data_IF_926777828800
#
_entry.id   IF_926777828800
#
_cell.length_a   1.000
_cell.length_b   1.000
_cell.length_c   1.000
_cell.angle_alpha   90.00
_cell.angle_beta   90.00
_cell.angle_gamma   90.00
#
_symmetry.space_group_name_H-M   'P 1'
#
loop_
_entity.id
_entity.type
_entity.pdbx_description
1 polymer ?
#
# COMPACT_ATOMS: atom_id res chain seq x y z
N UNK A 1 19.97 -3.99 7.48
CA UNK A 1 19.35 -2.98 7.49
C UNK A 1 18.06 -2.53 6.94
N UNK A 2 16.65 -3.29 7.18
CA UNK A 2 15.47 -3.32 6.76
C UNK A 2 14.49 -2.60 6.82
N UNK A 3 15.04 -1.27 6.15
CA UNK A 3 14.58 0.08 5.97
C UNK A 3 13.73 -0.17 4.70
N UNK A 4 12.31 -0.28 4.84
CA UNK A 4 11.34 -0.55 3.54
C UNK A 4 11.36 0.78 3.39
N UNK A 5 11.73 1.48 2.07
CA UNK A 5 11.43 2.47 1.41
C UNK A 5 10.35 2.12 0.39
N UNK A 6 9.13 2.45 0.90
CA UNK A 6 8.34 2.58 0.14
C UNK A 6 8.37 3.42 -0.94
N UNK A 7 8.85 2.82 -2.10
CA UNK A 7 9.13 3.56 -3.55
C UNK A 7 8.07 4.13 -4.05
N UNK A 8 7.95 5.32 -4.69
CA UNK A 8 6.97 5.61 -5.81
C UNK A 8 7.00 4.15 -6.52
N UNK A 9 6.39 3.20 -7.01
CA UNK A 9 6.21 2.36 -7.55
C UNK A 9 5.27 2.87 -9.12
N UNK A 10 6.22 2.12 -10.31
CA UNK A 10 5.13 2.10 -11.25
C UNK A 10 3.97 1.14 -11.51
N UNK A 11 3.73 0.24 -10.59
CA UNK A 11 2.73 -0.48 -10.39
C UNK A 11 1.28 -0.21 -9.63
N UNK A 12 1.36 1.80 -9.44
CA UNK A 12 0.28 2.60 -9.53
C UNK A 12 -1.20 1.75 -9.71
N UNK A 13 -1.67 0.80 -9.46
CA UNK A 13 -2.87 0.99 -10.47
C UNK A 13 -3.82 2.56 -10.69
N UNK A 14 -3.86 2.49 -11.46
CA UNK A 14 -4.80 4.16 -11.96
C UNK A 14 -6.22 3.89 -11.44
N UNK A 15 -6.38 4.64 -10.23
CA UNK A 15 -7.46 5.57 -9.82
C UNK A 15 -8.54 6.05 -10.95
N UNK A 16 -9.48 5.87 -11.02
CA UNK A 16 -10.52 6.50 -11.63
C UNK A 16 -10.43 8.11 -11.65
N UNK A 17 -10.79 8.96 -12.60
CA UNK A 17 -10.34 10.04 -12.63
C UNK A 17 -11.70 11.08 -12.07
N UNK A 18 -12.38 10.30 -11.44
CA UNK A 18 -13.03 11.18 -10.66
C UNK A 18 -12.30 10.77 -9.05
N UNK A 19 -11.45 10.31 -8.82
CA UNK A 19 -10.98 10.61 -7.59
C UNK A 19 -10.39 11.65 -7.07
N UNK A 20 -10.07 12.21 -6.07
CA UNK A 20 -9.89 13.68 -5.43
C UNK A 20 -8.06 13.21 -5.34
N UNK A 21 -7.40 14.55 -5.34
CA UNK A 21 -6.06 14.38 -5.14
C UNK A 21 -5.89 16.14 -4.86
N UNK A 22 -4.82 15.95 -3.75
CA UNK A 22 -4.39 17.33 -3.49
C UNK A 22 -3.14 17.97 -4.77
N UNK A 23 -3.54 19.03 -5.59
CA UNK A 23 -3.04 20.32 -6.19
C UNK A 23 -1.23 19.71 -5.79
N UNK A 24 -0.73 18.96 -6.96
CA UNK A 24 1.14 19.22 -6.95
C UNK A 24 1.45 17.65 -5.94
N UNK A 25 0.66 17.25 -5.55
CA UNK A 25 1.36 15.83 -4.80
C UNK A 25 1.19 14.48 -5.70
N UNK A 26 0.61 14.57 -7.28
CA UNK A 26 0.82 13.47 -7.83
C UNK A 26 -0.37 13.75 -8.93
N UNK A 27 -0.16 13.93 -10.04
CA UNK A 27 -0.62 13.33 -10.96
C UNK A 27 0.40 11.72 -11.81
N UNK A 28 0.15 10.77 -10.70
CA UNK A 28 0.52 9.57 -11.12
C UNK A 28 -0.36 8.93 -11.95
N UNK A 29 -1.33 9.69 -12.80
CA UNK A 29 -1.90 9.02 -14.07
C UNK A 29 -1.18 8.39 -15.54
N UNK A 30 -1.19 7.66 -15.95
CA UNK A 30 -0.42 7.83 -17.12
C UNK A 30 -0.53 9.05 -18.09
N UNK A 31 0.77 9.18 -19.11
CA UNK A 31 1.02 10.22 -19.46
C UNK A 31 -0.13 10.58 -20.30
N UNK A 32 -1.00 11.49 -20.42
CA UNK A 32 -1.51 12.31 -21.55
C UNK A 32 -0.52 12.10 -22.33
N UNK A 33 -1.26 11.58 -23.90
CA UNK A 33 -0.44 12.38 -24.63
C UNK A 33 -0.56 13.60 -25.06
N UNK A 34 0.45 14.61 -25.19
CA UNK A 34 0.09 16.21 -25.53
C UNK A 34 0.63 17.08 -24.20
N UNK A 35 2.48 16.97 -24.32
CA UNK A 35 2.83 18.48 -23.61
C UNK A 35 4.55 17.67 -23.61
N UNK A 36 5.14 18.24 -24.30
CA UNK A 36 6.76 18.01 -23.77
C UNK A 36 7.32 18.48 -21.99
N UNK A 37 6.64 18.00 -21.65
CA UNK A 37 7.05 18.19 -19.66
C UNK A 37 7.36 16.73 -19.03
N UNK A 38 8.86 17.18 -19.20
CA UNK A 38 9.50 15.96 -18.15
C UNK A 38 9.02 15.99 -17.23
N UNK A 39 8.47 15.39 -16.64
CA UNK A 39 8.14 15.24 -15.20
C UNK A 39 9.05 14.36 -14.43
N UNK A 40 9.96 15.15 -13.94
CA UNK A 40 10.66 14.54 -12.51
C UNK A 40 10.40 14.11 -11.44
N UNK A 41 9.50 12.72 -11.76
CA UNK A 41 9.80 12.15 -10.35
C UNK A 41 10.19 12.25 -8.97
N UNK A 42 10.04 13.25 -8.10
CA UNK A 42 11.42 14.00 -7.23
C UNK A 42 10.86 12.82 -6.24
N UNK A 43 11.88 11.36 -5.43
CA UNK A 43 11.32 10.71 -4.44
C UNK A 43 10.99 11.77 -3.28
N UNK A 44 10.12 11.03 -2.81
CA UNK A 44 9.51 12.17 -1.36
C UNK A 44 10.54 11.34 -0.13
N UNK A 45 11.31 12.86 0.49
CA UNK A 45 12.08 12.27 1.61
C UNK A 45 11.52 11.65 2.96
N UNK A 46 12.48 10.81 3.25
CA UNK A 46 12.12 10.39 4.15
C UNK A 46 10.40 9.25 4.15
N UNK A 47 10.02 9.34 3.47
CA UNK A 47 8.81 8.39 3.07
C UNK A 47 9.40 6.69 3.27
N UNK A 48 8.54 5.65 4.26
CA UNK A 48 8.93 4.66 4.35
C UNK A 48 7.91 3.66 4.03
N UNK A 49 6.80 4.58 4.14
CA UNK A 49 5.46 3.52 4.17
C UNK A 49 4.32 4.21 2.95
N UNK A 50 4.25 3.71 2.74
CA UNK A 50 2.74 3.71 1.35
C UNK A 50 1.42 2.73 1.73
N UNK A 51 0.52 4.11 2.03
CA UNK A 51 -0.83 3.36 2.06
C UNK A 51 -1.87 3.06 1.12
N UNK A 52 -2.07 2.03 0.47
CA UNK A 52 -2.34 2.20 -1.08
C UNK A 52 -3.88 1.91 -0.82
N UNK A 53 -4.75 1.45 -0.26
CA UNK A 53 -6.19 1.67 -0.22
C UNK A 53 -6.96 1.60 0.79
N UNK A 54 -6.42 2.46 1.87
CA UNK A 54 -7.77 2.15 2.98
C UNK A 54 -9.71 2.76 2.36
N UNK A 55 -10.31 1.74 3.19
CA UNK A 55 -11.54 1.78 2.71
C UNK A 55 -12.38 2.08 3.68
N UNK A 56 -13.42 2.45 4.23
CA UNK A 56 -14.47 2.38 5.34
C UNK A 56 -15.84 2.30 4.60
N UNK A 57 -16.56 1.14 5.40
CA UNK A 57 -17.40 0.53 5.43
C UNK A 57 -19.09 1.05 6.51
N UNK A 58 -19.96 1.53 6.15
CA UNK A 58 -21.30 1.28 7.00
C UNK A 58 -22.22 0.03 6.52
N UNK A 59 -22.04 -0.22 7.42
CA UNK A 59 -23.77 -1.04 7.92
C UNK A 59 -24.75 -0.89 9.12
N UNK A 60 -25.85 -0.54 8.62
CA UNK A 60 -27.12 -0.46 8.91
C UNK A 60 -28.24 -0.46 8.92
N UNK A 61 -29.28 -0.95 9.46
CA UNK A 61 -30.76 -1.21 8.82
C UNK A 61 -31.12 0.24 9.07
N UNK A 62 -30.95 1.46 9.16
CA UNK A 62 -31.75 2.83 9.18
C UNK A 62 -30.70 3.90 8.21
N UNK A 63 -31.34 4.37 7.85
CA UNK A 63 -30.30 5.41 7.33
C UNK A 63 -30.31 6.90 8.15
N UNK A 64 -29.12 7.20 8.00
CA UNK A 64 -28.49 8.36 9.42
C UNK A 64 -27.19 8.90 8.39
N UNK A 65 -27.30 10.43 9.42
CA UNK A 65 -26.40 11.43 9.28
C UNK A 65 -24.84 10.76 10.18
N UNK A 66 -23.70 10.81 9.16
CA UNK A 66 -22.41 10.21 9.99
C UNK A 66 -21.20 11.74 10.18
N UNK A 67 -20.55 11.93 10.95
CA UNK A 67 -19.14 12.74 10.67
C UNK A 67 -18.40 11.20 10.78
N UNK A 68 -16.80 11.72 10.13
CA UNK A 68 -15.70 10.22 10.03
C UNK A 68 -14.71 11.50 10.00
N UNK A 69 -13.93 11.32 10.71
CA UNK A 69 -12.68 11.66 10.85
C UNK A 69 -11.79 10.63 10.91
N UNK A 70 -10.41 10.85 10.24
CA UNK A 70 -9.52 10.06 10.08
C UNK A 70 -8.47 10.87 10.22
N UNK A 71 -7.41 10.42 11.14
CA UNK A 71 -5.90 10.92 11.40
C UNK A 71 -4.85 10.11 10.63
N UNK A 72 -3.66 10.70 10.46
CA UNK A 72 -2.66 9.97 9.97
C UNK A 72 -1.29 10.34 10.21
N UNK A 73 -1.03 9.58 11.75
CA UNK A 73 0.08 10.26 11.83
C UNK A 73 1.22 9.41 11.36
N UNK A 74 1.92 10.48 11.67
CA UNK A 74 3.20 10.54 10.76
C UNK A 74 3.21 10.18 8.86
N UNK A 75 2.37 11.17 8.66
CA UNK A 75 1.88 10.66 7.12
C UNK A 75 0.98 11.88 6.54
N UNK A 76 0.71 11.83 5.62
CA UNK A 76 -0.06 12.88 4.69
C UNK A 76 -1.08 11.75 3.36
N UNK A 77 -2.07 12.41 3.58
CA UNK A 77 -3.57 11.98 3.05
C UNK A 77 -3.32 12.55 1.41
N UNK A 78 -3.06 11.56 0.72
CA UNK A 78 -3.03 12.36 -1.05
C UNK A 78 -4.25 12.47 -1.45
N UNK A 79 -4.96 11.63 -1.79
CA UNK A 79 -6.07 10.98 -2.66
C UNK A 79 -7.21 10.81 -1.55
N UNK A 80 -8.66 10.84 -2.12
CA UNK A 80 -9.56 10.78 -1.50
C UNK A 80 -11.02 10.12 -2.31
N UNK A 81 -12.07 9.51 -2.14
CA UNK A 81 -13.24 9.73 -2.64
C UNK A 81 -14.03 9.22 -1.57
N UNK A 82 -15.42 9.77 -1.38
CA UNK A 82 -16.13 11.13 -2.21
C UNK A 82 -15.39 12.13 -1.52
N UNK A 83 -15.56 13.50 -2.09
CA UNK A 83 -14.97 14.51 -2.10
C UNK A 83 -15.30 14.75 0.35
N UNK A 84 -14.09 15.43 0.75
CA UNK A 84 -13.89 15.57 2.00
C UNK A 84 -14.93 17.06 2.25
N UNK A 85 -14.62 17.00 3.57
CA UNK A 85 -15.61 18.24 4.20
C UNK A 85 -14.84 18.71 4.81
N UNK A 86 -13.98 18.01 5.25
CA UNK A 86 -12.59 19.28 6.15
C UNK A 86 -11.24 18.44 6.31
N UNK A 87 -10.56 18.77 7.13
CA UNK A 87 -9.54 18.54 7.58
C UNK A 87 -7.96 18.84 6.93
N UNK A 88 -6.95 18.77 7.48
CA UNK A 88 -5.17 19.29 6.77
C UNK A 88 -4.56 17.73 6.35
N UNK A 89 -4.89 17.21 5.08
CA UNK A 89 -4.50 16.34 5.11
C UNK A 89 -3.01 16.53 4.03
N UNK A 90 -2.32 17.54 3.99
CA UNK A 90 -0.97 17.73 3.31
C UNK A 90 -0.34 18.82 4.16
N UNK A 91 1.13 18.70 4.93
CA UNK A 91 1.76 20.13 4.88
C UNK A 91 1.47 21.05 4.06
N UNK A 92 1.24 22.07 4.55
CA UNK A 92 1.18 23.20 4.16
C UNK A 92 2.50 23.54 3.20
N UNK A 93 2.29 23.57 2.25
CA UNK A 93 3.64 23.83 1.01
C UNK A 93 3.89 25.50 0.61
N UNK A 94 5.06 26.17 1.65
CA UNK A 94 4.96 27.16 1.34
C UNK A 94 5.89 27.25 -0.42
N UNK A 95 5.03 27.77 -0.97
CA UNK A 95 5.21 28.02 -2.12
C UNK A 95 6.22 29.11 -2.20
N UNK A 96 7.72 28.74 -2.76
CA UNK A 96 8.91 29.96 -2.88
C UNK A 96 8.55 31.17 -3.32
N UNK A 97 8.73 32.25 -2.79
CA UNK A 97 8.61 33.47 -3.67
C UNK A 97 9.92 34.41 -3.73
N UNK A 98 10.43 34.11 -5.36
CA UNK A 98 10.10 34.48 -6.46
C UNK A 98 10.04 32.85 -6.97
N UNK A 99 9.29 32.13 -8.01
CA UNK A 99 9.53 30.91 -8.63
C UNK A 99 10.83 30.60 -9.11
N UNK A 100 11.06 29.13 -8.17
CA UNK A 100 12.62 28.90 -8.71
C UNK A 100 12.89 28.30 -10.05
N UNK A 101 14.25 28.83 -10.34
CA UNK A 101 14.24 28.50 -12.08
C UNK A 101 14.76 27.11 -11.85
N UNK A 102 15.31 26.53 -13.11
CA UNK A 102 15.05 25.07 -13.68
C UNK A 102 16.42 24.66 -12.47
N UNK A 103 17.58 25.20 -12.25
CA UNK A 103 18.13 24.69 -11.50
C UNK A 103 18.40 24.49 -9.63
N UNK A 104 16.92 25.80 -9.04
CA UNK A 104 16.65 25.46 -7.79
C UNK A 104 15.36 24.27 -7.97
N UNK A 105 14.47 24.55 -9.18
CA UNK A 105 14.04 23.06 -8.53
C UNK A 105 14.47 22.03 -8.21
N UNK A 106 15.14 21.45 -8.52
CA UNK A 106 16.03 20.41 -7.92
C UNK A 106 16.14 20.20 -6.76
N UNK A 107 15.81 21.60 -5.96
CA UNK A 107 16.27 21.88 -3.99
C UNK A 107 14.54 22.41 -3.88
N UNK A 108 13.71 22.66 -4.70
CA UNK A 108 12.41 22.96 -4.22
C UNK A 108 11.48 21.55 -3.64
N UNK A 109 11.26 21.70 -2.70
CA UNK A 109 11.25 20.45 -1.54
C UNK A 109 9.94 20.12 -1.85
N UNK A 110 10.40 18.68 -2.53
CA UNK A 110 8.63 17.51 -2.32
C UNK A 110 8.73 17.73 -0.45
N UNK A 111 7.21 17.59 -0.10
CA UNK A 111 7.14 17.30 1.45
C UNK A 111 7.97 16.30 1.99
N UNK A 112 9.20 17.07 3.12
CA UNK A 112 10.03 16.48 4.14
C UNK A 112 9.36 16.13 5.47
N UNK A 113 8.88 14.67 5.12
CA UNK A 113 8.73 14.07 5.91
C UNK A 113 9.76 13.57 7.51
N UNK A 114 11.02 14.11 7.26
CA UNK A 114 11.48 14.43 8.61
C UNK A 114 11.33 15.47 9.58
N UNK A 115 9.76 16.21 9.59
CA UNK A 115 9.37 16.84 10.37
C UNK A 115 7.86 16.14 10.55
N UNK A 116 6.80 15.74 11.27
CA UNK A 116 5.99 15.11 11.87
C UNK A 116 4.71 15.98 11.56
N UNK A 117 4.39 14.93 10.52
CA UNK A 117 3.51 15.93 10.14
C UNK A 117 1.99 14.78 10.46
N UNK A 118 0.84 14.96 11.00
CA UNK A 118 -0.22 14.61 11.10
C UNK A 118 -0.93 15.06 9.99
N UNK A 119 -1.70 13.79 9.31
CA UNK A 119 -2.85 14.12 7.91
C UNK A 119 -4.08 14.09 8.88
N UNK A 120 -4.92 14.79 8.33
CA UNK A 120 -6.79 14.52 9.17
C UNK A 120 -7.03 14.81 7.60
N UNK A 121 -8.22 13.71 7.63
CA UNK A 121 -9.43 13.95 6.66
C UNK A 121 -11.08 13.62 7.28
N UNK A 122 -11.86 14.58 6.88
CA UNK A 122 -13.23 14.78 7.65
C UNK A 122 -14.52 14.49 6.72
N UNK A 123 -14.92 13.78 6.59
CA UNK A 123 -16.74 13.54 5.72
C UNK A 123 -17.34 13.83 6.79
N UNK A 124 -18.37 14.86 5.82
CA UNK A 124 -19.46 14.16 6.88
C UNK A 124 -20.74 13.83 5.59
N UNK A 125 -21.06 12.48 6.39
CA UNK A 125 -22.27 11.54 5.22
C UNK A 125 -23.51 11.27 5.76
N UNK A 126 -23.93 11.07 4.07
CA UNK A 126 -25.70 10.43 4.44
C UNK A 126 -25.20 9.10 4.35
N UNK A 127 -25.85 8.09 5.26
CA UNK A 127 -25.66 6.74 5.33
C UNK A 127 -27.33 6.51 4.91
N UNK A 128 -27.36 5.62 3.48
CA UNK A 128 -28.65 5.43 2.88
C UNK A 128 -29.39 4.00 3.64
N UNK A 129 -30.63 3.75 3.47
CA UNK A 129 -31.08 2.58 3.29
C UNK A 129 -30.22 1.50 2.79
N UNK A 130 -30.21 0.44 2.84
CA UNK A 130 -29.64 -1.11 2.83
C UNK A 130 -30.26 -1.12 1.14
N UNK A 131 -31.46 -0.95 0.57
CA UNK A 131 -31.96 -1.12 -0.68
C UNK A 131 -31.76 0.16 -1.43
N UNK A 132 -31.07 0.90 -0.67
CA UNK A 132 -30.75 2.67 -1.68
C UNK A 132 -29.58 2.06 -3.04
N UNK A 133 -30.23 2.74 -4.31
CA UNK A 133 -29.90 2.66 -5.26
C UNK A 133 -28.40 3.68 -5.47
N UNK A 134 -27.48 2.99 -5.76
CA UNK A 134 -25.88 3.78 -5.88
C UNK A 134 -26.53 5.15 -7.06
N UNK A 135 -27.71 5.03 -8.01
CA UNK A 135 -27.62 6.03 -8.92
C UNK A 135 -26.45 5.73 -9.83
N UNK A 136 -25.38 5.37 -9.62
CA UNK A 136 -24.26 5.19 -10.22
C UNK A 136 -24.84 5.04 -11.71
N UNK A 137 -24.15 5.39 -12.38
CA UNK A 137 -23.85 4.83 -13.96
C UNK A 137 -22.71 4.75 -14.34
N UNK A 138 -22.06 3.17 -14.24
CA UNK A 138 -20.53 3.27 -14.70
C UNK A 138 -20.48 3.52 -16.07
N UNK A 139 -19.23 4.82 -16.17
CA UNK A 139 -18.83 5.52 -17.60
C UNK A 139 -17.63 4.06 -17.99
N UNK A 140 -17.57 3.69 -19.18
CA UNK A 140 -16.86 2.69 -19.82
C UNK A 140 -15.57 2.98 -19.24
N UNK A 141 -14.54 2.50 -19.18
CA UNK A 141 -13.52 2.96 -18.85
C UNK A 141 -12.67 3.07 -17.54
N UNK A 142 -13.53 2.92 -16.74
CA UNK A 142 -13.56 2.93 -14.86
C UNK A 142 -12.62 1.09 -15.08
N UNK A 143 -11.90 1.40 -13.97
CA UNK A 143 -11.29 0.45 -13.22
C UNK A 143 -11.96 -1.10 -13.00
N UNK A 144 -11.48 -2.45 -12.96
CA UNK A 144 -12.58 -3.55 -12.23
C UNK A 144 -12.48 -3.35 -10.68
N UNK A 145 -10.94 -3.15 -10.44
CA UNK A 145 -10.29 -2.93 -9.35
C UNK A 145 -11.27 -2.28 -8.42
N UNK A 146 -11.74 -1.29 -8.63
CA UNK A 146 -12.31 0.18 -8.12
C UNK A 146 -13.62 -0.49 -7.89
N UNK A 147 -14.37 -1.45 -8.74
CA UNK A 147 -15.83 -2.41 -8.34
C UNK A 147 -15.84 -2.95 -7.41
N UNK A 148 -14.15 -3.83 -7.27
CA UNK A 148 -14.81 -5.11 -6.48
C UNK A 148 -15.17 -4.70 -4.90
N UNK A 149 -14.40 -3.76 -4.17
CA UNK A 149 -14.77 -3.33 -2.87
C UNK A 149 -16.19 -2.83 -3.26
N UNK A 150 -17.26 -2.89 -3.91
CA UNK A 150 -18.45 -2.39 -3.77
C UNK A 150 -19.60 -3.91 -3.44
N UNK A 151 -18.56 -4.78 -3.28
CA UNK A 151 -19.58 -6.09 -3.13
C UNK A 151 -19.60 -6.45 -1.93
N UNK A 152 -19.02 -5.49 -0.69
CA UNK A 152 -19.35 -5.67 0.29
C UNK A 152 -20.46 -5.68 1.29
N UNK A 153 -21.71 -5.81 0.37
CA UNK A 153 -22.96 -5.27 0.76
C UNK A 153 -22.92 -4.29 1.66
N UNK A 154 -22.21 -3.05 1.95
CA UNK A 154 -22.34 -1.99 2.57
C UNK A 154 -23.51 -1.27 2.19
N UNK A 155 -23.70 0.13 3.09
CA UNK A 155 -25.04 0.91 2.92
C UNK A 155 -24.52 2.08 1.62
N UNK A 156 -24.76 1.78 0.85
CA UNK A 156 -24.36 3.43 -0.26
C UNK A 156 -24.24 4.73 0.60
N UNK A 157 -23.20 5.92 0.98
CA UNK A 157 -23.09 6.75 1.29
C UNK A 157 -23.16 8.18 0.46
N UNK A 158 -24.07 9.05 0.85
CA UNK A 158 -24.13 9.95 -0.17
C UNK A 158 -22.98 11.00 0.92
N UNK A 159 -22.23 11.76 -0.21
CA UNK A 159 -21.24 13.14 0.33
C UNK A 159 -21.59 14.04 -0.71
N UNK A 160 -22.45 14.88 -0.13
CA UNK A 160 -22.71 16.01 -1.07
C UNK A 160 -22.95 15.38 -2.30
N UNK A 161 -22.99 15.88 -3.90
CA UNK A 161 -23.57 15.14 -4.79
C UNK A 161 -23.06 13.36 -5.25
N UNK A 162 -21.98 13.45 -4.20
CA UNK A 162 -21.38 12.01 -4.83
C UNK A 162 -21.67 11.03 -4.02
N UNK A 163 -21.69 9.75 -4.46
CA UNK A 163 -22.39 8.35 -3.94
C UNK A 163 -20.85 7.15 -4.03
N UNK A 164 -21.18 6.30 -3.25
CA UNK A 164 -20.25 5.79 -3.23
C UNK A 164 -20.20 4.14 -1.87
N UNK A 165 -19.98 3.36 -2.01
CA UNK A 165 -20.50 2.37 -0.90
C UNK A 165 -19.26 2.21 0.25
N UNK A 166 -17.93 3.10 0.06
CA UNK A 166 -17.19 3.14 1.10
C UNK A 166 -16.19 4.64 1.20
N UNK A 167 -15.91 5.32 2.17
CA UNK A 167 -15.11 6.11 1.72
C UNK A 167 -13.78 5.97 2.04
N UNK A 168 -12.92 6.36 0.62
CA UNK A 168 -11.39 6.14 0.30
C UNK A 168 -10.62 7.07 0.89
N UNK A 169 -9.64 6.47 1.06
CA UNK A 169 -8.64 7.59 0.94
C UNK A 169 -7.18 6.83 0.60
N UNK A 170 -5.87 7.49 0.62
CA UNK A 170 -4.90 6.79 0.24
C UNK A 170 -3.90 8.40 0.62
N UNK A 171 -2.29 7.65 1.11
CA UNK A 171 -1.14 8.22 1.62
C UNK A 171 0.36 7.69 1.79
N UNK A 172 0.92 8.79 2.32
CA UNK A 172 2.13 8.06 2.20
C UNK A 172 3.14 8.60 4.01
N UNK A 173 3.16 8.04 4.48
CA UNK A 173 3.81 8.16 5.66
C UNK A 173 5.32 7.59 6.30
N UNK A 174 5.91 8.35 7.02
CA UNK A 174 7.43 7.70 7.82
C UNK A 174 6.91 7.34 9.71
N UNK A 175 6.38 6.27 10.06
CA UNK A 175 5.99 5.55 11.37
C UNK A 175 6.62 3.51 11.12
N UNK A 176 6.89 3.91 12.47
CA UNK A 176 7.36 2.30 12.95
C UNK A 176 6.36 1.29 13.37
N UNK A 177 6.72 0.22 12.36
CA UNK A 177 5.85 -1.08 12.22
C UNK A 177 6.59 -2.01 12.97
N UNK A 178 5.66 -2.73 14.11
CA UNK A 178 6.25 -3.60 15.07
C UNK A 178 6.27 -4.96 14.37
N UNK A 179 7.61 -5.02 13.40
CA UNK A 179 7.62 -6.00 12.52
C UNK A 179 9.09 -5.69 11.81
N UNK A 180 9.88 -6.57 11.81
CA UNK A 180 10.87 -7.11 10.80
C UNK A 180 11.16 -7.96 10.00
N UNK A 181 12.11 -7.98 9.30
CA UNK A 181 11.80 -9.08 8.33
C UNK A 181 13.45 -9.11 7.86
N UNK A 182 13.87 -9.83 7.49
CA UNK A 182 15.15 -10.51 7.35
C UNK A 182 15.32 -11.72 6.53
N UNK A 183 16.27 -11.86 5.80
CA UNK A 183 16.70 -13.25 4.62
C UNK A 183 18.14 -12.92 4.81
N UNK A 184 18.70 -14.29 5.55
CA UNK A 184 19.94 -14.70 5.88
C UNK A 184 20.49 -15.39 4.64
N UNK A 185 21.91 -15.60 4.34
CA UNK A 185 22.80 -16.07 3.60
C UNK A 185 22.31 -17.43 3.62
N UNK A 186 21.74 -18.17 4.17
CA UNK A 186 21.22 -19.50 4.16
C UNK A 186 20.17 -19.70 3.28
N UNK A 187 19.31 -18.17 3.05
CA UNK A 187 17.95 -18.16 2.51
C UNK A 187 17.24 -18.46 3.45
N UNK A 188 16.93 -18.27 4.57
CA UNK A 188 15.80 -18.62 5.50
C UNK A 188 15.67 -16.93 5.73
N UNK A 189 14.24 -16.93 5.75
CA UNK A 189 13.42 -15.96 5.86
C UNK A 189 13.21 -15.60 7.61
N UNK A 190 13.67 -14.92 8.47
CA UNK A 190 13.26 -14.38 9.77
C UNK A 190 11.87 -13.31 9.88
N UNK A 191 11.75 -13.47 11.02
CA UNK A 191 10.26 -12.59 11.02
C UNK A 191 10.26 -12.53 12.38
N UNK A 192 10.34 -11.02 12.59
CA UNK A 192 10.28 -10.33 14.05
C UNK A 192 9.60 -9.74 14.19
N UNK A 193 8.00 -10.68 15.58
CA UNK A 193 7.50 -9.37 16.14
C UNK A 193 8.15 -8.42 17.03
N UNK A 194 8.48 -7.42 16.75
CA UNK A 194 9.09 -6.56 18.14
C UNK A 194 8.04 -6.04 18.77
N UNK A 195 6.69 -5.64 18.53
CA UNK A 195 5.33 -5.38 18.91
C UNK A 195 5.14 -5.96 20.64
N UNK A 196 4.12 -4.83 20.99
CA UNK A 196 3.73 -5.19 22.26
C UNK A 196 2.41 -6.60 22.38
N UNK A 197 2.02 -6.62 21.32
CA UNK A 197 0.64 -7.27 20.84
C UNK A 197 1.44 -8.45 19.37
N UNK A 198 0.61 -9.36 19.68
CA UNK A 198 0.52 -10.34 19.24
C UNK A 198 0.14 -9.39 16.98
N UNK A 199 1.15 -9.93 15.95
CA UNK A 199 0.40 -10.38 14.72
C UNK A 199 -1.04 -11.30 14.85
N UNK A 200 -1.87 -10.82 14.24
CA UNK A 200 -3.34 -11.75 14.55
C UNK A 200 -2.86 -12.64 12.91
N UNK A 201 -2.44 -12.37 12.13
CA UNK A 201 -2.53 -13.51 10.95
C UNK A 201 -0.96 -12.77 10.24
N UNK A 202 -0.09 -13.81 9.24
CA UNK A 202 0.80 -13.89 8.37
C UNK A 202 0.47 -14.61 7.31
N UNK A 203 1.06 -14.23 6.22
CA UNK A 203 1.10 -15.46 5.06
C UNK A 203 2.51 -15.13 4.64
N UNK A 204 3.27 -15.96 3.82
CA UNK A 204 4.40 -15.77 3.35
C UNK A 204 4.28 -16.58 1.72
N UNK A 205 4.47 -15.61 1.21
CA UNK A 205 4.36 -15.76 -0.66
C UNK A 205 5.98 -15.91 -1.19
N UNK A 206 6.42 -16.90 -2.13
CA UNK A 206 7.36 -15.96 -3.12
C UNK A 206 6.59 -16.70 -4.40
N UNK A 207 6.91 -15.81 -5.76
CA UNK A 207 6.59 -16.06 -6.76
C UNK A 207 7.83 -16.12 -7.70
N UNK A 208 8.15 -17.47 -7.75
CA UNK A 208 9.86 -17.71 -8.55
C UNK A 208 9.60 -16.92 -10.02
N UNK A 209 10.55 -16.53 -10.62
CA UNK A 209 10.87 -16.18 -12.31
C UNK A 209 10.29 -16.95 -12.99
N UNK A 210 10.33 -18.50 -12.87
CA UNK A 210 9.30 -19.64 -13.64
C UNK A 210 7.93 -19.50 -12.74
N UNK A 211 7.26 -18.30 -12.71
CA UNK A 211 6.06 -18.78 -11.49
C UNK A 211 5.75 -20.06 -10.92
N UNK A 212 6.49 -20.47 -10.29
CA UNK A 212 6.37 -21.32 -9.12
C UNK A 212 5.67 -20.63 -8.31
N UNK A 213 5.37 -21.13 -7.35
CA UNK A 213 4.56 -20.39 -5.99
C UNK A 213 5.00 -21.48 -5.28
N UNK A 214 5.51 -20.73 -4.26
CA UNK A 214 6.00 -21.05 -2.66
C UNK A 214 5.14 -20.49 -1.89
N UNK A 215 4.39 -20.94 -0.86
CA UNK A 215 3.49 -20.01 0.24
C UNK A 215 3.39 -20.67 1.71
N UNK A 216 3.20 -20.06 2.66
CA UNK A 216 3.11 -20.66 4.00
C UNK A 216 2.11 -20.00 4.72
N UNK A 217 1.14 -20.27 5.17
CA UNK A 217 -0.48 -19.40 6.41
C UNK A 217 -0.24 -19.56 7.58
N UNK A 218 0.39 -18.32 8.77
CA UNK A 218 0.16 -18.67 10.00
C UNK A 218 -1.16 -18.11 10.48
N UNK A 219 -2.50 -19.20 10.60
CA UNK A 219 -3.61 -18.37 11.04
C UNK A 219 -3.49 -18.20 12.57
N UNK A 220 -2.42 -18.82 13.54
CA UNK A 220 -2.56 -18.33 14.76
C UNK A 220 -1.41 -17.34 14.88
N UNK A 221 -1.17 -16.24 13.85
CA UNK A 221 -0.33 -15.17 13.49
C UNK A 221 1.42 -15.41 14.47
N UNK A 222 1.83 -13.99 14.89
CA UNK A 222 2.81 -14.21 15.93
C UNK A 222 2.90 -13.57 16.75
N UNK A 223 2.66 -14.20 17.86
CA UNK A 223 3.06 -13.82 19.35
C UNK A 223 3.85 -12.50 19.43
N UNK A 224 3.29 -11.99 20.33
CA UNK A 224 4.37 -10.19 20.76
C UNK A 224 5.89 -10.65 21.13
N UNK A 225 6.90 -9.90 20.78
CA UNK A 225 8.11 -10.31 21.45
C UNK A 225 9.21 -11.93 20.48
N UNK A 226 8.05 -12.51 19.77
CA UNK A 226 8.17 -13.53 19.54
C UNK A 226 9.03 -13.30 17.82
N UNK A 227 9.49 -14.68 17.57
CA UNK A 227 10.30 -14.76 16.24
C UNK A 227 10.39 -15.89 15.53
N UNK A 228 9.81 -15.73 13.85
CA UNK A 228 10.18 -16.87 13.13
C UNK A 228 11.05 -17.48 12.03
N UNK A 229 11.73 -18.75 12.05
CA UNK A 229 12.57 -18.59 10.69
C UNK A 229 11.47 -19.04 9.73
N UNK A 230 12.08 -19.47 9.06
CA UNK A 230 11.42 -19.60 8.04
C UNK A 230 12.50 -20.24 6.30
N UNK A 231 12.79 -21.63 6.65
CA UNK A 231 13.64 -21.80 5.51
C UNK A 231 13.16 -22.58 4.19
N UNK A 232 13.35 -21.47 3.20
CA UNK A 232 13.10 -21.95 1.89
C UNK A 232 12.45 -23.44 1.46
N UNK A 233 13.14 -24.24 1.81
CA UNK A 233 12.16 -25.67 1.64
C UNK A 233 11.24 -26.00 2.77
N UNK A 234 10.91 -24.96 3.42
CA UNK A 234 9.77 -24.87 4.49
C UNK A 234 8.42 -24.33 3.58
N UNK A 235 8.58 -23.61 2.80
CA UNK A 235 7.57 -23.14 2.36
C UNK A 235 6.80 -23.90 0.91
N UNK A 236 6.03 -24.58 1.33
CA UNK A 236 4.74 -25.27 0.32
C UNK A 236 4.39 -24.75 -1.23
N UNK A 237 5.69 -25.89 -2.07
CA UNK A 237 5.50 -25.44 -3.40
C UNK A 237 4.09 -26.22 -4.17
N UNK A 238 3.64 -24.71 -4.68
CA UNK A 238 1.97 -25.65 -5.38
C UNK A 238 2.36 -25.64 -7.36
N UNK A 239 1.48 -25.93 -7.75
CA UNK A 239 1.70 -26.15 -8.95
C UNK A 239 0.36 -25.39 -9.51
N UNK A 240 -0.29 -26.21 -10.54
CA UNK A 240 -1.59 -26.06 -10.80
C UNK A 240 -3.01 -25.17 -10.69
N UNK A 241 -2.99 -25.49 -9.33
CA UNK A 241 -4.21 -24.99 -7.78
C UNK A 241 -3.61 -24.17 -7.30
N UNK A 242 -2.41 -23.74 -7.09
CA UNK A 242 -1.79 -22.75 -6.29
C UNK A 242 -3.18 -21.28 -6.56
N UNK A 243 -3.87 -20.89 -6.82
CA UNK A 243 -4.75 -19.72 -7.42
C UNK A 243 -5.51 -19.42 -6.28
N UNK A 244 -5.97 -21.03 -6.19
CA UNK A 244 -7.39 -21.24 -5.65
C UNK A 244 -6.84 -21.20 -4.12
N UNK A 245 -5.83 -22.43 -3.59
CA UNK A 245 -4.59 -22.22 -2.39
C UNK A 245 -4.74 -21.39 -1.71
N UNK A 246 -3.95 -20.46 -2.46
CA UNK A 246 -3.42 -18.87 -1.94
C UNK A 246 -4.25 -17.90 -1.44
N UNK A 247 -5.68 -17.93 -2.62
CA UNK A 247 -6.81 -17.22 -2.16
C UNK A 247 -7.82 -17.63 -0.79
N UNK A 248 -7.72 -19.04 -1.06
CA UNK A 248 -8.93 -19.35 -0.41
C UNK A 248 -7.79 -19.40 1.45
N UNK A 249 -6.64 -19.68 1.87
CA UNK A 249 -5.70 -18.85 2.49
C UNK A 249 -5.90 -18.04 2.92
N UNK A 250 -5.78 -16.90 1.92
CA UNK A 250 -5.92 -15.45 2.08
C UNK A 250 -6.98 -15.03 3.18
N UNK A 251 -8.40 -15.30 2.42
CA UNK A 251 -9.30 -15.34 2.56
C UNK A 251 -9.88 -15.66 4.17
N UNK A 252 -9.30 -16.77 4.42
CA UNK A 252 -9.57 -17.24 6.10
C UNK A 252 -8.81 -16.45 7.26
N UNK A 253 -7.99 -16.12 6.62
CA UNK A 253 -7.02 -15.22 7.51
C UNK A 253 -7.69 -13.75 8.25
N UNK A 254 -7.83 -13.27 6.77
CA UNK A 254 -8.85 -11.93 6.99
C UNK A 254 -10.08 -12.63 7.81
N UNK A 255 -11.06 -13.67 7.53
CA UNK A 255 -12.23 -13.31 8.31
C UNK A 255 -11.86 -13.57 9.69
N UNK A 256 -10.73 -14.32 9.87
CA UNK A 256 -10.24 -14.43 11.11
C UNK A 256 -9.93 -13.33 12.29
N UNK A 257 -9.53 -12.28 11.27
CA UNK A 257 -9.40 -10.69 11.62
C UNK A 257 -10.49 -9.82 11.98
N UNK A 258 -11.41 -10.87 11.52
CA UNK A 258 -12.92 -9.62 11.76
C UNK A 258 -13.32 -9.64 10.42
N UNK A 259 -12.94 -8.98 9.45
CA UNK A 259 -13.87 -8.79 8.14
C UNK A 259 -15.08 -9.63 8.14
N UNK A 260 -15.78 -9.59 7.17
CA UNK A 260 -16.78 -10.36 6.11
C UNK A 260 -16.46 -10.98 5.19
N UNK A 261 -17.05 -12.01 5.51
CA UNK A 261 -16.69 -12.56 4.02
C UNK A 261 -16.35 -11.69 2.33
N UNK A 262 -17.29 -10.86 1.96
CA UNK A 262 -17.28 -9.98 1.09
C UNK A 262 -16.03 -8.84 0.99
N UNK A 263 -16.09 -8.56 2.41
CA UNK A 263 -14.91 -7.57 2.58
C UNK A 263 -13.58 -8.22 2.00
N UNK A 264 -13.80 -9.35 2.53
CA UNK A 264 -12.04 -10.49 2.54
C UNK A 264 -11.72 -10.61 0.80
N UNK A 265 -12.89 -11.16 -0.04
CA UNK A 265 -13.17 -11.36 -1.05
C UNK A 265 -12.86 -10.11 -2.00
N UNK A 266 -13.42 -9.30 -1.59
CA UNK A 266 -13.07 -7.73 -2.32
C UNK A 266 -12.17 -7.37 -2.30
N UNK A 267 -11.67 -7.26 -1.25
CA UNK A 267 -10.04 -6.77 -1.34
C UNK A 267 -8.95 -8.22 -1.71
N UNK A 268 -8.88 -9.02 -1.52
CA UNK A 268 -8.08 -9.77 -2.38
C UNK A 268 -8.05 -9.71 -3.97
N UNK A 269 -9.56 -9.37 -4.62
CA UNK A 269 -9.77 -9.40 -5.98
C UNK A 269 -9.53 -8.07 -6.32
N UNK A 270 -8.98 -7.14 -5.57
CA UNK A 270 -8.50 -6.02 -5.91
C UNK A 270 -7.12 -5.99 -5.85
N UNK A 271 -6.52 -6.65 -5.20
CA UNK A 271 -4.75 -6.87 -5.45
C UNK A 271 -4.51 -7.67 -6.14
N UNK A 272 -5.23 -9.17 -6.68
CA UNK A 272 -4.68 -9.87 -6.82
C UNK A 272 -3.64 -9.83 -7.58
N UNK A 273 -3.48 -9.18 -8.46
CA UNK A 273 -2.65 -9.27 -9.44
C UNK A 273 -1.29 -8.86 -9.33
N UNK A 274 -1.70 -7.67 -8.20
CA UNK A 274 -0.36 -6.53 -7.90
C UNK A 274 0.16 -7.49 -6.96
N UNK A 275 -0.47 -8.30 -6.08
CA UNK A 275 -0.06 -9.07 -4.47
C UNK A 275 0.78 -10.46 -4.88
N UNK A 276 -0.24 -11.32 -6.07
CA UNK A 276 0.05 -12.86 -5.36
C UNK A 276 0.77 -13.03 -7.02
N UNK A 277 0.47 -12.49 -8.10
CA UNK A 277 0.80 -12.81 -9.17
C UNK A 277 2.53 -12.76 -9.85
N UNK A 278 2.97 -11.42 -8.95
CA UNK A 278 4.54 -10.92 -9.60
C UNK A 278 5.28 -11.24 -8.92
N UNK A 279 6.09 -11.64 -9.47
CA UNK A 279 7.39 -12.43 -9.23
C UNK A 279 7.93 -11.77 -7.62
N UNK A 280 8.71 -11.94 -6.63
CA UNK A 280 9.42 -11.47 -5.44
C UNK A 280 8.68 -12.92 -4.49
N UNK A 281 9.62 -12.36 -3.06
CA UNK A 281 8.96 -13.00 -1.45
C UNK A 281 8.25 -11.85 -1.05
N UNK A 282 7.04 -12.14 -0.70
CA UNK A 282 6.21 -11.22 0.52
C UNK A 282 6.11 -11.92 1.49
N UNK A 283 5.66 -11.07 2.46
CA UNK A 283 5.09 -11.45 3.63
C UNK A 283 3.97 -10.41 3.98
N UNK A 284 2.44 -10.64 3.92
CA UNK A 284 1.55 -10.40 4.12
C UNK A 284 1.39 -10.51 5.89
N UNK A 285 0.88 -9.38 6.72
CA UNK A 285 0.41 -9.54 8.03
C UNK A 285 -0.46 -8.76 8.18
N UNK A 286 -1.42 -8.86 9.31
CA UNK A 286 -2.39 -7.75 10.18
C UNK A 286 -1.51 -7.09 10.77
N UNK A 287 -1.66 -5.97 11.08
CA UNK A 287 -1.22 -4.83 12.08
C UNK A 287 -1.91 -4.84 13.11
N UNK A 288 -1.98 -4.69 14.38
CA UNK A 288 -2.61 -5.30 15.49
C UNK A 288 -3.45 -3.99 15.89
N UNK A 289 -4.36 -3.84 16.27
CA UNK A 289 -5.45 -3.24 16.63
C UNK A 289 -4.99 -1.63 16.84
N UNK A 290 -4.63 -2.00 18.16
CA UNK A 290 -3.80 -0.78 18.69
C UNK A 290 -2.85 0.07 17.94
N UNK A 291 -1.96 -0.26 17.47
CA UNK A 291 -1.46 0.40 16.61
C UNK A 291 -1.87 0.94 15.43
N UNK A 292 -2.54 0.00 14.73
CA UNK A 292 -3.76 0.44 13.70
C UNK A 292 -3.89 1.70 14.18
N UNK A 293 -5.19 1.74 15.44
CA UNK A 293 -5.58 2.98 15.96
C UNK A 293 -4.79 4.00 16.37
N UNK A 294 -3.36 3.91 16.84
CA UNK A 294 -2.01 5.08 17.21
C UNK A 294 -2.08 5.35 15.48
N UNK A 295 -1.84 4.69 14.23
CA UNK A 295 -1.41 5.22 13.12
C UNK A 295 -2.14 5.70 12.28
N UNK A 296 -3.55 5.27 12.40
CA UNK A 296 -5.20 5.76 11.90
C UNK A 296 -6.18 6.02 12.67
N UNK A 297 -5.64 6.60 13.81
CA UNK A 297 -6.99 7.41 14.61
C UNK A 297 -8.09 7.75 13.54
N UNK A 298 -9.39 6.85 14.29
CA UNK A 298 -10.68 7.39 13.52
C UNK A 298 -11.99 7.59 14.52
N UNK A 299 -12.44 8.26 14.15
CA UNK A 299 -13.54 8.48 15.25
C UNK A 299 -14.59 9.08 14.36
N UNK A 300 -16.55 8.12 15.04
CA UNK A 300 -17.11 8.23 14.17
C UNK A 300 -18.13 8.76 14.73
N UNK A 301 -19.01 9.40 14.17
CA UNK A 301 -20.25 9.81 15.43
C UNK A 301 -21.57 10.31 14.03
N UNK A 302 -22.76 9.58 14.67
CA UNK A 302 -22.82 9.07 16.03
C UNK A 302 -21.47 7.65 16.27
N UNK A 303 -21.29 7.37 17.53
CA UNK A 303 -20.38 6.30 17.80
C UNK A 303 -21.07 4.92 17.36
N UNK A 304 -20.21 3.92 16.78
CA UNK A 304 -21.01 3.18 16.26
C UNK A 304 -20.84 1.95 17.31
N UNK A 305 -21.91 1.23 17.41
CA UNK A 305 -21.90 -0.16 18.11
C UNK A 305 -20.62 -1.38 18.29
N UNK A 306 -20.36 -1.32 16.58
CA UNK A 306 -18.93 -2.23 16.40
C UNK A 306 -18.28 -1.50 15.24
N UNK A 307 -17.31 -1.63 15.99
CA UNK A 307 -16.09 -1.14 14.79
C UNK A 307 -14.93 -2.36 14.96
N UNK A 308 -14.44 -2.43 13.50
CA UNK A 308 -13.62 -3.69 13.21
C UNK A 308 -12.43 -3.10 12.37
N UNK A 309 -11.50 -3.24 12.50
CA UNK A 309 -10.65 -2.43 11.58
C UNK A 309 -9.03 -3.41 11.43
N UNK A 310 -9.16 -3.99 9.96
CA UNK A 310 -8.11 -4.35 9.48
C UNK A 310 -7.05 -3.95 8.57
N UNK A 311 -6.05 -3.88 9.13
CA UNK A 311 -4.93 -3.23 8.62
C UNK A 311 -3.97 -3.90 7.96
N UNK A 312 -3.82 -4.49 6.60
CA UNK A 312 -3.11 -5.53 6.19
C UNK A 312 -1.76 -4.41 5.66
N UNK A 313 -0.56 -5.38 6.27
CA UNK A 313 0.89 -4.79 5.69
C UNK A 313 1.15 -5.83 4.71
N UNK A 314 2.10 -5.47 3.21
CA UNK A 314 2.96 -5.96 2.45
C UNK A 314 4.09 -5.40 2.64
N UNK A 315 4.69 -6.41 3.07
CA UNK A 315 6.08 -6.52 3.27
C UNK A 315 7.22 -7.35 2.01
N UNK A 316 7.69 -6.35 0.98
CA UNK A 316 8.49 -7.02 0.12
C UNK A 316 10.15 -7.31 0.32
N UNK A 317 10.69 -8.75 0.43
CA UNK A 317 11.64 -9.60 1.01
C UNK A 317 12.78 -9.38 0.21
N UNK A 318 13.54 -8.90 0.07
CA UNK A 318 15.12 -9.06 -0.92
C UNK A 318 15.63 -10.13 -0.73
N UNK A 319 15.67 -11.78 -1.49
CA UNK A 319 16.80 -12.78 -1.14
C UNK A 319 18.27 -12.26 -1.37
N UNK A 320 19.14 -12.91 -0.51
CA UNK A 320 20.70 -12.55 -0.80
C UNK A 320 21.08 -13.06 -2.21
N UNK A 321 20.06 -14.13 -3.19
CA UNK A 321 21.05 -14.68 -4.37
C UNK A 321 20.22 -13.54 -5.47
N UNK A 322 18.86 -13.20 -5.22
CA UNK A 322 18.28 -12.17 -5.88
C UNK A 322 18.49 -10.52 -6.06
N UNK A 323 19.28 -10.25 -4.90
CA UNK A 323 19.98 -9.11 -4.90
C UNK A 323 21.70 -9.06 -5.57
N UNK A 324 22.56 -10.35 -5.83
CA UNK A 324 23.24 -10.51 -6.52
C UNK A 324 23.05 -10.35 -7.63
N UNK A 325 21.75 -10.56 -8.52
CA UNK A 325 21.41 -10.54 -9.63
C UNK A 325 21.04 -9.41 -10.20
N UNK A 326 20.18 -8.51 -9.19
CA UNK A 326 20.24 -7.29 -9.10
C UNK A 326 21.27 -6.43 -9.61
N UNK A 327 22.39 -6.68 -8.73
CA UNK A 327 23.61 -6.15 -8.52
C UNK A 327 24.39 -6.21 -10.27
N UNK A 328 24.19 -7.23 -10.62
CA UNK A 328 25.20 -8.23 -11.90
C UNK A 328 24.08 -7.08 -13.34
N UNK A 329 22.95 -7.65 -13.24
CA UNK A 329 22.20 -6.97 -14.01
C UNK A 329 22.46 -5.01 -14.21
N UNK A 330 22.54 -4.45 -12.94
CA UNK A 330 23.32 -3.06 -12.85
C UNK A 330 24.07 -2.60 -13.38
N UNK A 331 25.03 -3.68 -12.74
CA UNK A 331 26.75 -3.57 -13.72
C UNK A 331 26.22 -3.38 -15.22
N UNK A 332 25.72 -4.68 -15.33
CA UNK A 332 25.71 -4.37 -17.48
C UNK A 332 24.41 -3.94 -17.42
N UNK A 333 24.06 -2.97 -17.68
CA UNK A 333 22.70 -2.19 -17.65
C UNK A 333 22.77 -1.55 -18.94
N UNK A 334 23.69 -0.42 -19.24
CA UNK A 334 24.77 0.01 -20.22
C UNK A 334 24.81 -0.92 -21.99
N UNK A 335 24.94 -2.71 -21.13
CA UNK A 335 25.40 -3.10 -22.73
C UNK A 335 23.68 -3.67 -23.57
N UNK A 336 22.75 -3.53 -22.26
CA UNK A 336 21.42 -3.74 -23.26
C UNK A 336 21.05 -5.04 -23.58
N UNK A 337 21.60 -5.51 -22.21
CA UNK A 337 20.97 -6.95 -22.61
C UNK A 337 19.84 -7.53 -21.95
N UNK A 338 19.16 -8.79 -22.77
CA UNK A 338 17.91 -8.88 -22.46
C UNK A 338 18.01 -9.91 -20.93
N UNK A 339 18.93 -10.55 -20.83
CA UNK A 339 18.79 -11.05 -19.46
C UNK A 339 18.95 -10.52 -18.38
N UNK A 340 19.02 -8.77 -18.66
CA UNK A 340 19.34 -7.97 -17.19
C UNK A 340 18.18 -7.70 -17.28
N UNK A 341 17.19 -7.04 -18.41
CA UNK A 341 16.14 -6.47 -18.60
C UNK A 341 15.44 -7.01 -17.26
N UNK A 342 14.71 -8.36 -17.30
CA UNK A 342 13.85 -9.14 -16.59
C UNK A 342 14.31 -8.00 -15.06
N UNK A 343 15.68 -8.69 -14.41
CA UNK A 343 15.57 -7.94 -12.98
C UNK A 343 15.83 -6.69 -12.66
N UNK A 344 16.03 -6.00 -13.85
CA UNK A 344 16.11 -4.16 -13.70
C UNK A 344 14.53 -3.74 -13.74
N UNK A 345 13.51 -4.47 -14.49
CA UNK A 345 12.46 -4.28 -14.17
C UNK A 345 11.52 -4.43 -12.94
N UNK A 346 11.91 -5.78 -12.03
CA UNK A 346 11.85 -5.89 -10.66
C UNK A 346 13.02 -5.03 -9.59
N UNK A 347 14.07 -3.99 -10.02
CA UNK A 347 14.53 -3.06 -9.01
C UNK A 347 13.48 -1.78 -8.82
N UNK A 348 12.83 -1.73 -9.32
CA UNK A 348 11.51 -0.79 -8.69
C UNK A 348 10.65 -1.07 -7.69
N UNK A 349 10.43 -2.42 -7.43
CA UNK A 349 9.81 -2.52 -6.87
C UNK A 349 9.81 -2.57 -5.21
N UNK A 350 11.27 -2.87 -5.13
CA UNK A 350 12.40 -2.36 -3.62
C UNK A 350 12.47 -1.24 -3.31
N UNK A 351 12.07 -0.27 -4.06
CA UNK A 351 11.97 1.32 -3.72
C UNK A 351 13.42 1.60 -3.58
N UNK A 352 13.83 2.85 -3.49
CA UNK A 352 14.18 3.85 -3.68
C UNK A 352 16.10 2.86 -2.58
N UNK A 353 15.99 2.59 -1.58
CA UNK A 353 16.83 2.48 -0.47
C UNK A 353 17.40 1.07 -1.35
N UNK A 354 17.30 0.24 -1.40
CA UNK A 354 17.54 -0.70 -2.72
C UNK A 354 18.20 -0.45 -3.66
N UNK A 355 17.71 0.66 -4.22
CA UNK A 355 18.62 1.13 -6.02
C UNK A 355 19.79 1.69 -5.45
N UNK A 356 19.72 2.23 -4.16
CA UNK A 356 20.84 3.02 -3.75
C UNK A 356 21.88 2.00 -3.36
N UNK A 357 21.55 0.77 -2.36
CA UNK A 357 22.35 -0.10 -2.36
C UNK A 357 22.51 -1.06 -2.96
N UNK A 358 22.50 -1.42 -4.22
CA UNK A 358 22.20 -1.93 -5.54
C UNK A 358 23.64 -0.98 -6.42
N UNK A 359 23.21 0.26 -6.40
CA UNK A 359 24.40 0.91 -6.76
C UNK A 359 25.83 0.81 -6.42
N UNK A 360 25.67 0.79 -4.78
CA UNK A 360 26.83 1.02 -4.15
C UNK A 360 27.66 -0.18 -4.16
N UNK A 361 27.24 -1.26 -4.03
CA UNK A 361 27.34 -2.97 -4.16
C UNK A 361 27.94 -3.15 -5.63
N UNK A 362 27.29 -2.70 -7.00
CA UNK A 362 27.90 -2.17 -7.73
C UNK A 362 29.48 -1.90 -8.35
N UNK A 363 29.49 -1.26 -7.61
CA UNK A 363 30.73 -0.36 -7.23
C UNK A 363 31.10 1.12 -7.86
N UNK A 364 29.58 1.58 -8.38
CA UNK A 364 29.34 2.66 -9.28
C UNK A 364 29.33 3.54 -8.05
N UNK A 365 30.14 4.96 -7.64
CA UNK A 365 30.38 6.14 -6.84
C UNK A 365 29.09 6.98 -7.25
N UNK A 366 27.99 6.84 -6.04
CA UNK A 366 26.81 7.43 -5.32
C UNK A 366 27.50 8.86 -5.76
N UNK A 367 26.82 9.72 -6.78
CA UNK A 367 27.61 11.12 -6.83
C UNK A 367 26.63 11.33 -5.26
N UNK A 368 27.52 12.28 -4.22
CA UNK A 368 26.44 12.87 -2.71
C UNK A 368 26.04 14.32 -3.69
N UNK A 369 25.03 13.93 -3.73
CA UNK A 369 23.62 15.22 -3.92
C UNK A 369 23.47 15.54 -2.55
#
# INVERSE_FOLDING_TARGET
DGVLLAGLNREEELLPRFVHAHDGMMNTGPMGYGGKGFFVHRPLKKVTIKMETPVIYFYSDEPFKASVEVGFNGGSINQWYPQRSGGETVPKIVKPNPVPTDAQFKDAGGIDFSTSFNGQIKWDVDVLAPDASRGLSFKNGETLNWLRPRNSKANVLKVGEEYEDYLFYRGVGNFELPVTFRVDPSETLHIENTGKEALPFLFVQEVTPDRKIRFHSFSDGLPAGSSLSIPEKDLHTTDAKWRRLVYDQMVQGLLSTGLTSEEAHGMIQTWWHSYFEQPGLRVFWVVPTDKTNEILPLTVSPAPEKTVRVLVGRSEVLRPRFEQQLVEAYKVRKEKKKSAAWALNMFHRYGLAFQERVQTLSGEKIAKK
#
